data_IF_000759316405
#
_entry.id   IF_000759316405
#
_cell.length_a   1.000
_cell.length_b   1.000
_cell.length_c   1.000
_cell.angle_alpha   90.00
_cell.angle_beta   90.00
_cell.angle_gamma   90.00
#
_symmetry.space_group_name_H-M   'P 1'
#
loop_
_entity.id
_entity.type
_entity.pdbx_description
1 polymer ?
#
# COMPACT_ATOMS: atom_id res chain seq x y z
N UNK A 1 -3.86 -21.48 6.28
CA UNK A 1 -2.62 -21.73 5.18
C UNK A 1 -1.94 -23.02 5.59
N UNK A 2 -1.54 -23.86 4.48
CA UNK A 2 -0.71 -24.92 4.62
C UNK A 2 0.91 -24.25 5.62
N UNK A 3 1.84 -25.11 6.81
CA UNK A 3 2.67 -24.54 6.92
C UNK A 3 3.64 -24.38 6.09
N UNK A 4 4.20 -25.75 4.86
CA UNK A 4 5.43 -25.18 3.88
C UNK A 4 4.92 -24.04 3.23
N UNK A 5 3.87 -23.23 3.24
CA UNK A 5 3.42 -22.20 2.36
C UNK A 5 3.51 -20.47 3.01
N UNK A 6 3.77 -20.72 4.10
CA UNK A 6 3.74 -19.36 4.97
C UNK A 6 5.03 -18.85 4.70
N UNK A 7 4.70 -17.94 4.49
CA UNK A 7 6.00 -16.79 3.87
C UNK A 7 6.33 -16.38 5.57
N UNK A 8 7.61 -16.55 5.63
CA UNK A 8 8.28 -15.44 6.88
C UNK A 8 9.06 -14.57 6.32
N UNK A 9 9.41 -13.67 6.96
CA UNK A 9 10.46 -12.44 6.72
C UNK A 9 12.05 -13.20 6.78
N UNK A 10 11.96 -14.01 8.01
CA UNK A 10 13.57 -14.68 7.87
C UNK A 10 14.24 -15.37 6.21
N UNK A 11 12.84 -15.83 6.17
CA UNK A 11 13.00 -16.54 4.64
C UNK A 11 13.74 -15.71 3.79
N UNK A 12 13.82 -14.93 3.84
CA UNK A 12 14.45 -13.40 3.14
C UNK A 12 16.15 -13.83 3.41
N UNK A 13 16.76 -13.99 3.67
CA UNK A 13 17.93 -14.29 4.81
C UNK A 13 18.45 -15.30 4.55
N UNK A 14 17.84 -16.47 4.04
CA UNK A 14 18.37 -17.51 3.71
C UNK A 14 18.98 -18.42 2.27
N UNK A 15 19.87 -18.75 2.05
CA UNK A 15 20.36 -18.15 0.22
C UNK A 15 20.73 -19.20 0.24
N UNK A 16 20.12 -20.59 0.78
CA UNK A 16 19.40 -22.25 0.33
C UNK A 16 18.41 -22.01 -0.27
N UNK A 17 17.03 -21.17 0.33
CA UNK A 17 15.83 -21.60 -0.29
C UNK A 17 15.97 -21.18 -1.44
N UNK A 18 14.82 -22.03 -2.48
CA UNK A 18 14.86 -21.66 -3.80
C UNK A 18 14.39 -20.25 -4.32
N UNK A 19 14.75 -19.23 -4.84
CA UNK A 19 13.96 -18.17 -5.21
C UNK A 19 12.42 -18.34 -5.57
N UNK A 20 11.96 -19.22 -6.50
CA UNK A 20 10.61 -19.26 -7.01
C UNK A 20 9.84 -20.35 -6.21
N UNK A 21 10.15 -21.00 -4.86
CA UNK A 21 9.48 -21.02 -3.77
C UNK A 21 9.05 -19.92 -3.11
N UNK A 22 10.38 -19.21 -2.33
CA UNK A 22 9.97 -18.08 -1.55
C UNK A 22 9.02 -16.94 -2.86
N UNK A 23 9.60 -17.02 -3.74
CA UNK A 23 8.82 -15.47 -4.24
C UNK A 23 6.98 -16.33 -4.60
N UNK A 24 6.75 -17.76 -4.68
CA UNK A 24 5.39 -18.42 -4.52
C UNK A 24 5.16 -18.35 -3.46
N UNK A 25 5.91 -18.14 -1.94
CA UNK A 25 5.21 -17.82 -0.79
C UNK A 25 4.86 -16.60 -0.88
N UNK A 26 5.58 -15.04 -1.06
CA UNK A 26 5.34 -13.60 -0.87
C UNK A 26 4.15 -13.93 -1.73
N UNK A 27 3.81 -14.08 -2.82
CA UNK A 27 2.45 -14.18 -4.01
C UNK A 27 1.46 -14.72 -3.02
N UNK A 28 1.53 -15.81 -2.90
CA UNK A 28 0.70 -15.98 -1.82
C UNK A 28 0.09 -15.63 -0.61
N UNK A 29 1.00 -15.06 0.61
CA UNK A 29 1.15 -14.10 1.36
C UNK A 29 0.21 -12.65 0.95
N UNK A 30 0.63 -12.24 -0.04
CA UNK A 30 0.09 -10.72 -0.41
C UNK A 30 -1.44 -11.18 -1.32
N UNK A 31 -1.49 -11.95 -2.06
CA UNK A 31 -2.62 -12.51 -2.37
C UNK A 31 -4.12 -12.79 -1.31
N UNK A 32 -3.65 -13.34 -0.48
CA UNK A 32 -4.49 -13.64 1.09
C UNK A 32 -4.55 -12.04 1.70
N UNK A 33 -3.66 -11.38 2.14
CA UNK A 33 -3.57 -10.45 2.35
C UNK A 33 -4.58 -9.19 1.61
N UNK A 34 -4.77 -9.18 0.31
CA UNK A 34 -5.16 -8.44 -0.40
C UNK A 34 -6.60 -9.11 0.10
N UNK A 35 -7.09 -10.18 0.10
CA UNK A 35 -8.31 -10.61 0.25
C UNK A 35 -9.04 -10.25 1.63
N UNK A 36 -7.70 -10.19 2.68
CA UNK A 36 -8.19 -9.52 3.83
C UNK A 36 -8.83 -8.34 3.65
N UNK A 37 -7.37 -7.72 3.36
CA UNK A 37 -8.10 -6.15 2.83
C UNK A 37 -9.82 -5.78 1.68
N UNK A 38 -9.72 -6.73 1.04
CA UNK A 38 -10.97 -6.17 0.19
C UNK A 38 -12.37 -6.46 1.48
N UNK A 39 -12.22 -7.75 2.40
CA UNK A 39 -13.10 -8.10 3.50
C UNK A 39 -13.00 -6.73 4.09
N UNK A 40 -12.50 -6.30 4.77
CA UNK A 40 -12.44 -5.61 5.83
C UNK A 40 -12.61 -3.88 5.26
N UNK A 41 -12.55 -3.66 4.44
CA UNK A 41 -12.78 -2.66 3.27
C UNK A 41 -14.52 -2.33 2.97
N UNK A 42 -15.01 -3.78 2.92
CA UNK A 42 -16.81 -4.13 2.71
C UNK A 42 -17.33 -3.69 3.68
N UNK A 43 -16.83 -4.44 4.98
CA UNK A 43 -17.02 -4.47 6.32
C UNK A 43 -17.36 -3.13 6.44
N UNK A 44 -16.05 -1.98 6.42
CA UNK A 44 -16.21 -0.74 7.14
C UNK A 44 -17.29 -0.08 6.25
N UNK A 45 -17.31 -0.07 5.06
CA UNK A 45 -18.40 0.07 3.91
C UNK A 45 -19.79 0.04 4.47
N UNK A 46 -20.23 -1.02 4.92
CA UNK A 46 -21.27 -1.06 5.28
C UNK A 46 -21.69 -1.35 7.00
N UNK A 47 -20.77 -0.65 7.48
CA UNK A 47 -20.84 0.32 9.01
C UNK A 47 -20.63 -1.24 10.05
N UNK A 48 -19.89 -1.61 9.65
CA UNK A 48 -18.31 -2.34 10.44
C UNK A 48 -18.03 -1.51 11.36
N UNK A 49 -17.07 -2.23 12.60
CA UNK A 49 -16.07 -1.29 13.47
C UNK A 49 -15.02 -1.59 12.97
N UNK A 50 -14.48 -0.34 13.24
CA UNK A 50 -12.76 -0.44 12.69
C UNK A 50 -12.00 -0.27 13.66
N UNK A 51 -11.76 -1.79 13.70
CA UNK A 51 -10.91 -1.85 14.81
C UNK A 51 -9.06 -1.59 14.16
N UNK A 52 -8.81 -1.30 13.56
CA UNK A 52 -7.57 -1.26 13.16
C UNK A 52 -7.19 -2.47 12.13
N UNK A 53 -7.79 -3.18 11.65
CA UNK A 53 -7.38 -4.39 10.95
C UNK A 53 -7.40 -4.25 9.65
N UNK A 54 -7.57 -3.15 9.24
CA UNK A 54 -7.95 -2.80 7.73
C UNK A 54 -6.34 -1.80 7.38
N UNK A 55 -6.04 -1.21 8.62
CA UNK A 55 -4.56 -0.63 8.66
C UNK A 55 -3.36 -1.22 8.41
N UNK A 56 -3.97 -2.40 9.37
CA UNK A 56 -2.37 -3.26 9.87
C UNK A 56 -2.21 -4.73 8.81
N UNK A 57 -3.42 -4.69 7.67
CA UNK A 57 -3.32 -5.33 6.58
C UNK A 57 -2.57 -4.57 5.40
N UNK A 58 -2.97 -3.26 5.31
CA UNK A 58 -2.61 -2.09 4.26
C UNK A 58 -1.13 -2.05 4.85
N UNK A 59 -0.72 -1.97 5.92
CA UNK A 59 0.91 -1.84 6.30
C UNK A 59 1.57 -3.56 5.89
N UNK A 60 0.94 -4.45 6.17
CA UNK A 60 1.59 -5.55 5.27
C UNK A 60 1.91 -5.74 3.95
N UNK A 61 0.81 -5.34 3.30
CA UNK A 61 0.73 -5.10 1.69
C UNK A 61 2.22 -4.57 1.43
N UNK A 62 1.79 -3.14 2.08
CA UNK A 62 3.42 -2.34 1.50
C UNK A 62 4.62 -2.74 1.80
N UNK A 63 4.56 -3.08 3.05
CA UNK A 63 6.19 -3.72 3.58
C UNK A 63 6.50 -4.69 2.72
N UNK A 64 5.49 -5.72 2.74
CA UNK A 64 5.79 -7.23 1.96
C UNK A 64 6.45 -6.92 0.63
N UNK A 65 5.44 -6.10 -0.48
CA UNK A 65 6.07 -5.33 -1.62
C UNK A 65 6.92 -4.98 -1.68
N UNK A 66 7.20 -4.14 -0.96
CA UNK A 66 8.80 -3.42 -0.75
C UNK A 66 9.87 -4.42 -0.52
N UNK A 67 9.69 -5.22 0.16
CA UNK A 67 10.82 -6.48 0.06
C UNK A 67 11.38 -6.99 -0.97
N UNK A 68 10.44 -7.24 -1.51
CA UNK A 68 11.11 -7.32 -3.25
C UNK A 68 11.80 -7.16 -3.72
N UNK A 69 11.30 -5.42 -3.55
CA UNK A 69 12.49 -4.18 -4.20
C UNK A 69 14.12 -4.16 -3.58
N UNK A 70 13.66 -4.46 -2.33
CA UNK A 70 14.62 -4.47 -1.27
C UNK A 70 15.86 -5.74 -1.72
N UNK A 71 15.16 -6.64 -1.99
CA UNK A 71 15.80 -7.75 -2.20
C UNK A 71 15.68 -8.19 -4.11
N UNK A 72 15.65 -7.01 -4.61
CA UNK A 72 15.67 -7.16 -6.10
C UNK A 72 16.72 -8.25 -6.83
N UNK A 73 17.86 -7.83 -6.35
CA UNK A 73 18.83 -8.87 -7.08
C UNK A 73 19.22 -10.11 -6.56
N UNK A 74 18.21 -10.50 -5.63
CA UNK A 74 18.00 -12.39 -5.37
C UNK A 74 16.66 -12.58 -6.17
N UNK A 75 15.32 -11.47 -6.34
CA UNK A 75 14.75 -11.91 -7.41
C UNK A 75 14.51 -11.07 -8.88
N UNK A 76 15.75 -11.14 -8.93
CA UNK A 76 16.45 -10.95 -10.56
C UNK A 76 15.58 -11.31 -11.54
N UNK A 77 15.04 -12.76 -11.33
CA UNK A 77 14.36 -13.43 -12.43
C UNK A 77 12.78 -12.96 -12.83
N UNK A 78 12.53 -12.47 -11.49
CA UNK A 78 11.03 -12.21 -11.26
C UNK A 78 11.22 -10.40 -11.67
N UNK A 79 12.00 -9.73 -11.73
CA UNK A 79 11.56 -8.68 -11.86
C UNK A 79 10.72 -7.67 -12.63
N UNK A 80 10.38 -8.14 -14.05
CA UNK A 80 9.55 -8.09 -14.78
C UNK A 80 7.93 -8.12 -14.15
N UNK A 81 7.61 -8.39 -13.04
CA UNK A 81 6.81 -8.17 -12.45
C UNK A 81 6.13 -7.40 -11.21
N UNK A 82 7.26 -6.75 -11.02
CA UNK A 82 7.42 -5.70 -9.64
C UNK A 82 6.53 -4.73 -9.91
N UNK A 83 6.37 -4.05 -11.22
CA UNK A 83 5.54 -3.12 -11.29
C UNK A 83 4.01 -3.44 -11.43
N UNK A 84 3.49 -4.44 -11.37
CA UNK A 84 2.16 -5.43 -11.55
C UNK A 84 2.39 -5.77 -9.54
N UNK A 85 3.15 -6.11 -9.33
CA UNK A 85 3.28 -6.03 -7.78
C UNK A 85 2.51 -4.55 -6.88
N UNK A 86 3.27 -3.98 -7.55
CA UNK A 86 2.93 -2.39 -6.93
C UNK A 86 1.89 -1.76 -6.76
N UNK A 87 1.23 -2.38 -8.10
CA UNK A 87 0.00 -1.42 -8.39
C UNK A 87 -1.34 -2.59 -7.95
N UNK A 88 -0.52 -3.86 -7.79
CA UNK A 88 -1.75 -4.97 -7.37
C UNK A 88 -1.64 -4.91 -5.90
N UNK A 89 -0.91 -4.23 -4.85
CA UNK A 89 -0.34 -4.44 -3.44
C UNK A 89 -0.16 -3.22 -3.10
N UNK A 90 1.22 -2.76 -3.78
CA UNK A 90 1.51 -1.75 -2.54
C UNK A 90 0.65 -0.57 -2.48
N UNK A 91 0.33 -0.19 -3.86
CA UNK A 91 -0.80 1.50 -3.91
C UNK A 91 -2.12 1.27 -3.15
N UNK A 92 -2.57 -0.12 -3.14
CA UNK A 92 -3.58 -0.29 -2.24
C UNK A 92 -3.51 -0.16 -0.42
N UNK A 93 -2.16 -0.33 -0.41
CA UNK A 93 -2.01 -0.26 1.24
C UNK A 93 -1.42 0.76 1.04
N UNK A 94 -0.75 1.51 -0.07
CA UNK A 94 -0.23 2.65 0.34
C UNK A 94 -1.40 3.77 0.28
N UNK A 95 -2.18 3.85 -0.29
CA UNK A 95 -3.28 4.88 -0.04
C UNK A 95 -3.87 4.88 1.57
N UNK A 96 -4.18 3.51 2.21
CA UNK A 96 -4.53 3.67 3.50
C UNK A 96 -3.39 4.33 4.63
N UNK A 97 -2.42 4.02 3.93
CA UNK A 97 -1.40 4.69 5.15
C UNK A 97 -1.31 5.80 4.64
N UNK A 98 -1.03 6.94 3.51
CA UNK A 98 -1.57 8.36 3.12
C UNK A 98 -3.12 8.57 4.15
N UNK A 99 -4.25 8.24 4.10
CA UNK A 99 -5.22 8.43 4.67
C UNK A 99 -4.80 8.28 6.02
N UNK A 100 -4.34 7.10 6.77
CA UNK A 100 -3.68 7.53 8.18
C UNK A 100 -3.25 8.81 8.56
N UNK A 101 -1.88 8.64 7.59
CA UNK A 101 -0.60 10.00 8.03
C UNK A 101 -1.94 11.55 8.09
N UNK A 102 -3.09 11.77 6.90
CA UNK A 102 -3.74 13.06 7.14
C UNK A 102 -5.05 13.11 8.06
N UNK A 103 -5.85 11.75 8.31
CA UNK A 103 -6.38 11.69 9.48
C UNK A 103 -6.08 10.46 10.20
N UNK A 104 -5.45 10.10 11.46
CA UNK A 104 -4.97 9.36 12.34
C UNK A 104 -6.24 8.69 12.92
N UNK A 105 -6.30 7.69 12.65
CA UNK A 105 -7.28 6.69 13.88
C UNK A 105 -6.82 5.66 14.80
N UNK A 106 -5.58 5.80 15.19
CA UNK A 106 -4.93 5.64 16.78
C UNK A 106 -3.42 6.32 17.08
N UNK A 107 -3.17 6.41 18.50
CA UNK A 107 -2.29 7.19 18.72
C UNK A 107 -1.29 6.32 19.63
N UNK A 108 -0.11 5.88 19.45
CA UNK A 108 0.94 5.26 20.10
C UNK A 108 0.98 4.31 19.31
N UNK A 109 1.40 2.77 20.26
CA UNK A 109 1.20 1.79 19.49
C UNK A 109 -0.32 1.27 19.26
N UNK A 110 -0.05 0.50 17.47
CA UNK A 110 -1.37 0.14 17.37
C UNK A 110 -2.27 -0.95 17.92
N UNK A 111 -2.78 -1.55 18.30
CA UNK A 111 -3.35 -2.42 19.42
C UNK A 111 -2.89 -4.06 18.20
N UNK A 112 -3.39 -4.12 17.23
CA UNK A 112 -3.19 -5.34 16.10
C UNK A 112 -1.74 -5.46 16.22
N UNK A 113 -0.63 -4.47 16.06
CA UNK A 113 0.74 -4.28 14.84
C UNK A 113 1.55 -3.24 15.91
N UNK A 114 2.62 -3.90 17.14
CA UNK A 114 3.33 -3.14 17.73
C UNK A 114 4.31 -2.56 16.71
N UNK A 115 4.57 -2.60 15.49
CA UNK A 115 4.92 -2.15 14.04
C UNK A 115 4.83 -1.03 13.77
N UNK A 116 3.65 -0.64 13.98
CA UNK A 116 2.65 0.26 13.30
C UNK A 116 2.91 1.26 14.25
N UNK A 117 3.57 2.42 13.51
CA UNK A 117 3.92 3.91 14.34
C UNK A 117 3.60 4.99 13.11
N UNK A 118 3.46 6.04 13.31
CA UNK A 118 3.26 7.11 12.58
C UNK A 118 5.17 7.37 11.54
N UNK A 119 5.99 7.28 12.80
CA UNK A 119 7.08 7.11 12.00
C UNK A 119 8.07 6.06 11.17
N UNK A 120 7.32 4.87 10.88
CA UNK A 120 7.09 3.74 10.48
C UNK A 120 6.25 4.07 9.07
N UNK A 121 5.34 4.32 9.32
CA UNK A 121 4.57 4.32 8.21
C UNK A 121 4.85 5.72 7.44
N UNK A 122 5.60 6.44 7.57
CA UNK A 122 6.32 7.37 6.73
C UNK A 122 7.93 6.88 5.92
N UNK A 123 8.07 6.11 6.59
CA UNK A 123 9.63 5.39 6.35
C UNK A 123 9.09 4.18 5.43
N UNK A 124 7.73 3.88 5.16
CA UNK A 124 7.56 2.90 4.33
C UNK A 124 6.46 3.22 2.98
N UNK A 125 6.08 4.40 3.40
CA UNK A 125 5.65 5.05 2.24
C UNK A 125 6.78 5.95 1.31
N UNK A 126 7.56 6.31 2.17
CA UNK A 126 9.14 6.58 1.98
C UNK A 126 10.05 5.66 0.50
N UNK A 127 9.93 4.86 1.27
CA UNK A 127 10.34 3.57 0.24
C UNK A 127 9.41 3.30 -0.43
N UNK A 128 8.04 3.01 -0.57
CA UNK A 128 7.22 2.76 -1.73
C UNK A 128 7.60 4.29 -3.00
N UNK A 129 7.54 5.37 -2.88
CA UNK A 129 7.80 6.36 -3.43
C UNK A 129 9.30 5.95 -4.13
N UNK A 130 9.97 5.52 -3.58
CA UNK A 130 11.93 5.12 -4.17
C UNK A 130 11.60 3.69 -5.14
N UNK A 131 10.52 2.82 -4.94
CA UNK A 131 10.17 1.43 -5.69
C UNK A 131 9.42 2.23 -7.04
N UNK A 132 8.43 2.77 -6.36
CA UNK A 132 7.42 3.44 -7.85
C UNK A 132 8.48 4.07 -9.10
N UNK A 133 9.29 5.32 -8.26
CA UNK A 133 10.44 6.11 -9.14
C UNK A 133 11.13 4.94 -9.99
N UNK A 134 11.45 3.64 -9.30
CA UNK A 134 12.11 2.65 -10.06
C UNK A 134 11.55 1.85 -10.94
N UNK A 135 10.45 2.24 -11.55
CA UNK A 135 9.67 1.68 -12.55
C UNK A 135 10.20 2.12 -13.71
N UNK A 136 10.64 1.25 -15.00
CA UNK A 136 10.98 1.70 -15.86
C UNK A 136 10.50 2.22 -17.34
N UNK A 137 11.24 3.57 -18.16
CA UNK A 137 10.10 3.88 -19.29
C UNK A 137 8.87 2.59 -20.28
N UNK A 138 9.40 1.94 -20.26
CA UNK A 138 8.71 0.83 -20.98
C UNK A 138 7.85 0.22 -20.28
N UNK A 139 7.71 0.30 -19.06
CA UNK A 139 6.60 -0.57 -18.16
C UNK A 139 4.92 -0.14 -18.64
N UNK A 140 4.42 -1.52 -19.07
CA UNK A 140 3.05 -1.28 -19.08
C UNK A 140 2.09 -0.07 -18.03
N UNK A 141 2.49 -0.43 -16.61
CA UNK A 141 2.49 0.44 -15.40
C UNK A 141 2.82 1.99 -15.46
N UNK A 142 3.55 1.90 -15.78
CA UNK A 142 4.49 3.30 -15.71
C UNK A 142 3.62 4.37 -15.35
N UNK A 143 2.24 4.65 -15.76
CA UNK A 143 1.48 6.01 -15.55
C UNK A 143 1.04 5.76 -14.43
N UNK A 144 0.18 4.85 -14.43
CA UNK A 144 -0.38 4.52 -12.68
C UNK A 144 0.62 4.63 -11.27
N UNK A 145 1.91 3.81 -11.93
CA UNK A 145 3.00 3.95 -10.94
C UNK A 145 3.36 5.43 -11.17
N UNK A 146 3.64 6.27 -12.13
CA UNK A 146 4.15 7.55 -11.63
C UNK A 146 3.41 8.54 -10.64
N UNK A 147 1.98 8.38 -11.01
CA UNK A 147 0.69 9.05 -10.35
C UNK A 147 0.47 8.72 -8.84
N UNK A 148 0.90 7.27 -8.45
CA UNK A 148 0.57 6.81 -7.31
C UNK A 148 1.94 8.04 -6.49
N UNK A 149 2.93 7.87 -6.90
CA UNK A 149 4.04 8.05 -6.61
C UNK A 149 4.00 9.74 -6.59
N UNK A 150 3.36 10.44 -7.18
CA UNK A 150 3.07 12.01 -6.87
C UNK A 150 1.77 12.61 -6.10
N UNK A 151 1.20 11.44 -5.69
CA UNK A 151 0.31 11.59 -4.45
C UNK A 151 1.09 11.42 -3.09
N UNK A 152 1.36 10.11 -3.22
CA UNK A 152 2.03 9.49 -1.88
C UNK A 152 3.59 10.83 -1.49
N UNK A 153 3.83 11.07 -2.76
CA UNK A 153 5.21 12.32 -2.01
C UNK A 153 4.21 13.47 -1.55
N UNK A 154 3.12 13.96 -2.39
CA UNK A 154 2.40 15.37 -2.21
C UNK A 154 2.25 15.31 -0.34
N UNK A 155 1.71 13.79 -0.45
CA UNK A 155 0.88 13.46 0.94
C UNK A 155 2.17 13.83 2.55
N UNK A 156 3.13 12.75 1.97
CA UNK A 156 4.55 12.95 2.29
C UNK A 156 4.62 14.68 2.99
N UNK A 157 5.13 15.38 1.74
CA UNK A 157 5.50 16.72 1.62
C UNK A 157 4.64 17.59 2.71
N UNK A 158 3.14 17.71 2.94
CA UNK A 158 2.27 17.96 3.29
C UNK A 158 2.19 17.58 4.73
N UNK A 159 1.82 16.69 4.97
CA UNK A 159 2.43 16.13 6.57
C UNK A 159 3.34 16.63 7.33
N UNK A 160 4.88 16.09 6.50
CA UNK A 160 5.91 16.38 7.10
C UNK A 160 6.43 18.00 7.02
N UNK A 161 5.63 19.11 6.09
CA UNK A 161 6.39 20.70 6.13
C UNK A 161 5.35 21.25 6.24
N UNK A 162 3.83 20.52 6.32
CA UNK A 162 2.58 21.62 7.16
C UNK A 162 3.24 22.70 8.45
N UNK A 163 3.16 23.78 8.71
CA UNK A 163 3.17 24.36 9.97
C UNK A 163 1.88 24.37 10.19
N UNK A 164 1.40 24.02 11.71
CA UNK A 164 -0.14 24.15 12.59
C UNK A 164 -0.73 25.62 12.37
N UNK A 165 -0.94 26.08 11.31
CA UNK A 165 -1.44 27.32 10.81
C UNK A 165 -3.06 26.53 11.56
N UNK A 166 -3.60 26.90 12.54
CA UNK A 166 -4.93 26.08 12.87
C UNK A 166 -6.24 26.96 11.52
N UNK A 167 -6.02 26.61 10.96
CA UNK A 167 -7.39 26.51 9.76
C UNK A 167 -7.36 25.88 8.74
N UNK A 168 -6.98 24.33 8.44
CA UNK A 168 -6.87 24.18 7.13
C UNK A 168 -8.81 23.32 6.87
N UNK A 169 -9.45 23.79 6.45
CA UNK A 169 -10.79 22.91 5.79
C UNK A 169 -9.86 22.24 4.29
N UNK A 170 -9.54 20.90 4.91
CA UNK A 170 -9.22 19.84 4.17
C UNK A 170 -9.95 19.77 2.62
N UNK A 171 -9.46 20.89 1.36
CA UNK A 171 -10.20 20.43 0.28
C UNK A 171 -9.81 18.84 -0.21
N UNK A 172 -10.90 18.10 -0.47
CA UNK A 172 -11.31 17.11 -0.88
C UNK A 172 -9.90 16.50 -1.81
N UNK A 173 -9.07 15.56 -1.69
CA UNK A 173 -7.98 15.07 -2.14
C UNK A 173 -8.62 14.82 -3.16
N UNK A 174 -9.67 14.56 -3.72
CA UNK A 174 -9.87 13.77 -4.97
C UNK A 174 -9.86 14.73 -6.26
N UNK A 175 -9.55 16.15 -6.08
CA UNK A 175 -10.00 17.34 -6.95
C UNK A 175 -8.63 16.66 -8.21
N UNK A 176 -7.54 15.99 -7.28
CA UNK A 176 -6.32 16.06 -7.59
C UNK A 176 -5.53 14.47 -8.58
N UNK A 177 -6.59 13.40 -8.68
CA UNK A 177 -6.61 12.09 -9.15
C UNK A 177 -6.54 12.11 -10.52
N UNK A 178 -5.12 11.92 -11.47
CA UNK A 178 -5.64 11.66 -12.70
C UNK A 178 -6.51 10.67 -13.47
N UNK A 179 -7.30 10.69 -14.00
CA UNK A 179 -8.49 9.71 -14.79
C UNK A 179 -7.94 8.65 -14.74
N UNK A 180 -6.54 7.90 -14.89
CA UNK A 180 -5.81 6.66 -15.10
C UNK A 180 -5.68 6.20 -14.01
N UNK A 181 -5.38 6.99 -12.46
CA UNK A 181 -5.53 6.12 -11.10
C UNK A 181 -7.11 6.33 -10.81
N UNK A 182 -7.80 6.99 -11.52
CA UNK A 182 -8.88 6.93 -10.88
C UNK A 182 -9.96 5.15 -11.65
N UNK A 183 -9.23 4.65 -12.92
CA UNK A 183 -9.72 3.46 -13.05
C UNK A 183 -9.14 2.07 -12.32
N UNK A 184 -7.75 2.58 -11.67
CA UNK A 184 -7.20 1.53 -10.56
C UNK A 184 -7.96 2.02 -8.96
N UNK A 185 -8.44 3.13 -8.42
CA UNK A 185 -9.18 3.74 -7.42
C UNK A 185 -10.91 3.23 -7.82
N UNK A 186 -11.40 3.02 -8.76
CA UNK A 186 -12.29 3.18 -9.39
C UNK A 186 -12.49 1.10 -9.09
N UNK A 187 -11.96 0.60 -9.40
CA UNK A 187 -11.55 -0.44 -9.26
C UNK A 187 -11.81 -0.48 -7.39
N UNK A 188 -11.56 0.14 -7.11
CA UNK A 188 -11.97 0.64 -5.29
C UNK A 188 -13.15 1.61 -5.08
N UNK A 189 -13.49 2.22 -5.87
CA UNK A 189 -14.51 3.36 -5.87
C UNK A 189 -15.71 2.80 -6.73
N UNK A 190 -16.32 1.53 -6.46
CA UNK A 190 -17.65 1.16 -7.27
C UNK A 190 -18.78 2.07 -6.71
N UNK A 191 -18.53 2.82 -6.29
CA UNK A 191 -19.22 3.98 -5.65
C UNK A 191 -19.64 5.72 -6.11
N UNK A 192 -19.63 5.46 -7.32
CA UNK A 192 -20.24 6.65 -8.49
C UNK A 192 -21.89 7.17 -7.92
N UNK A 193 -22.37 6.20 -6.98
CA UNK A 193 -23.80 6.46 -6.86
C UNK A 193 -23.79 7.49 -5.44
N UNK A 194 -22.57 8.09 -5.19
CA UNK A 194 -22.66 8.93 -3.80
C UNK A 194 -22.85 10.46 -4.24
N UNK A 195 -22.47 10.46 -5.95
CA UNK A 195 -22.69 11.60 -6.73
C UNK A 195 -23.65 12.18 -7.01
N UNK A 196 -24.81 11.40 -7.59
CA UNK A 196 -26.50 11.52 -7.30
C UNK A 196 -27.22 11.56 -6.27
N UNK A 197 -27.16 12.75 -5.17
CA UNK A 197 -28.11 13.25 -4.47
C UNK A 197 -29.48 13.90 -4.98
N UNK A 198 -30.52 12.69 -4.89
CA UNK A 198 -31.35 13.27 -4.54
C UNK A 198 -32.40 13.08 -3.29
#
# INVERSE_FOLDING_TARGET
MPSHLIFKFEDLDDPHLDVNVLYLRILLHLAHRKDVFVVERLLLTHGGIDDGSLLATSFDLVKVTIMLWVHKNRFAPMRRNFEWLLVAYGALGGGILCQELLRPTFFGAHPLNPALSRSNIVQQLSLLVAFLSWVGPSSPNRVVCGDCKAIIQRVLDEYLNSEPTGNTDLVPLAIGVPPSLTFGFELLNTFEWLQNGI
#
